data_IF_978413256781
#
_entry.id   IF_978413256781
#
_cell.length_a   1.000
_cell.length_b   1.000
_cell.length_c   1.000
_cell.angle_alpha   90.00
_cell.angle_beta   90.00
_cell.angle_gamma   90.00
#
_symmetry.space_group_name_H-M   'P 1'
#
loop_
_entity.id
_entity.type
_entity.pdbx_description
1 polymer ?
#
# COMPACT_ATOMS: atom_id res chain seq x y z
N UNK A 1 13.35 17.41 -12.66
CA UNK A 1 12.24 16.99 -12.51
C UNK A 1 12.90 15.48 -12.12
N UNK A 2 12.51 14.78 -11.11
CA UNK A 2 12.99 13.13 -10.90
C UNK A 2 12.58 12.44 -11.58
N UNK A 3 13.21 11.54 -11.70
CA UNK A 3 12.82 10.28 -12.79
C UNK A 3 11.37 9.76 -12.52
N UNK A 4 11.49 9.54 -11.33
CA UNK A 4 9.78 8.91 -10.59
C UNK A 4 8.76 10.12 -11.52
N UNK A 5 9.03 11.35 -11.21
CA UNK A 5 7.71 12.32 -11.28
C UNK A 5 7.77 12.49 -13.43
N UNK A 6 8.41 11.85 -14.23
CA UNK A 6 8.46 11.81 -15.66
C UNK A 6 8.26 10.44 -15.89
N UNK A 7 8.40 9.50 -15.26
CA UNK A 7 7.42 8.23 -15.48
C UNK A 7 5.94 8.31 -14.91
N UNK A 8 5.30 8.42 -13.66
CA UNK A 8 3.89 8.41 -13.39
C UNK A 8 3.29 9.51 -13.19
N UNK A 9 1.86 9.51 -13.35
CA UNK A 9 1.31 10.80 -13.30
C UNK A 9 0.67 11.11 -11.18
N UNK A 10 0.90 11.89 -11.11
CA UNK A 10 0.90 12.76 -9.75
C UNK A 10 -0.20 11.66 -8.88
N UNK A 11 -1.29 11.16 -9.46
CA UNK A 11 -2.14 10.23 -8.51
C UNK A 11 -1.45 8.82 -8.68
N UNK A 12 -0.36 8.40 -9.70
CA UNK A 12 0.16 7.20 -9.15
C UNK A 12 1.25 7.18 -7.87
N UNK A 13 2.10 8.66 -8.05
CA UNK A 13 2.91 9.02 -7.31
C UNK A 13 2.55 9.06 -5.33
N UNK A 14 0.70 9.34 -5.60
CA UNK A 14 0.82 9.78 -4.06
C UNK A 14 -0.33 8.36 -3.40
N UNK A 15 -0.28 7.11 -4.47
CA UNK A 15 -0.56 5.96 -4.13
C UNK A 15 0.63 5.08 -3.95
N UNK A 16 1.70 4.82 -4.76
CA UNK A 16 2.55 4.46 -4.24
C UNK A 16 2.95 4.01 -2.43
N UNK A 17 2.89 5.22 -2.12
CA UNK A 17 3.80 5.22 -0.55
C UNK A 17 2.68 4.69 0.48
N UNK A 18 1.38 4.54 0.12
CA UNK A 18 0.16 4.00 0.97
C UNK A 18 -0.05 2.26 0.47
N UNK A 19 0.69 1.73 -0.84
CA UNK A 19 1.04 0.83 -1.16
C UNK A 19 2.21 0.22 -0.05
N UNK A 20 3.43 0.88 -0.15
CA UNK A 20 4.37 0.43 0.74
C UNK A 20 3.75 0.20 1.96
N UNK A 21 3.06 1.38 2.57
CA UNK A 21 2.92 1.07 4.43
C UNK A 21 2.27 0.25 4.46
N UNK A 22 1.25 -0.22 3.99
CA UNK A 22 0.26 -1.40 4.03
C UNK A 22 1.54 -2.85 3.61
N UNK A 23 2.34 -3.12 2.76
CA UNK A 23 2.96 -4.24 3.06
C UNK A 23 3.96 -3.93 3.94
N UNK A 24 4.17 -3.07 4.42
CA UNK A 24 5.28 -3.09 5.72
C UNK A 24 4.69 -3.46 6.96
N UNK A 25 3.02 -2.69 7.07
CA UNK A 25 2.33 -3.33 8.26
C UNK A 25 1.97 -4.88 8.11
N UNK A 26 1.79 -5.17 7.05
CA UNK A 26 1.16 -6.61 7.31
C UNK A 26 2.75 -7.50 7.54
N UNK A 27 3.85 -6.89 6.94
CA UNK A 27 4.89 -7.89 6.58
C UNK A 27 5.43 -7.84 8.79
N UNK A 28 5.13 -6.77 9.70
CA UNK A 28 5.10 -6.36 11.15
C UNK A 28 3.70 -7.31 11.71
N UNK A 29 3.16 -7.98 11.00
CA UNK A 29 1.88 -9.04 11.36
C UNK A 29 0.35 -8.36 11.98
N UNK A 30 0.22 -6.86 11.70
CA UNK A 30 -0.82 -5.97 12.15
C UNK A 30 -1.99 -6.73 11.02
N UNK A 31 -3.11 -6.79 12.17
CA UNK A 31 -3.97 -7.13 11.70
C UNK A 31 -4.41 -5.89 10.19
N UNK A 32 -5.14 -6.43 9.82
CA UNK A 32 -5.75 -6.24 7.80
C UNK A 32 -6.88 -4.81 8.46
N UNK A 33 -7.57 -5.29 9.39
CA UNK A 33 -8.82 -4.12 9.85
C UNK A 33 -8.08 -3.54 10.71
N UNK A 34 -6.77 -3.41 11.29
CA UNK A 34 -6.22 -2.58 11.88
C UNK A 34 -5.78 -1.48 10.93
N UNK A 35 -4.68 -2.22 9.84
CA UNK A 35 -4.36 -1.31 9.11
C UNK A 35 -5.11 -0.32 7.74
N UNK A 36 -6.51 -0.70 7.82
CA UNK A 36 -7.55 -0.57 7.09
C UNK A 36 -7.61 1.16 7.65
N UNK A 37 -8.09 0.95 9.18
CA UNK A 37 -8.15 1.52 9.95
C UNK A 37 -7.29 2.95 10.11
N UNK A 38 -5.98 2.44 10.47
CA UNK A 38 -5.09 3.58 10.64
C UNK A 38 -4.75 4.22 9.19
N UNK A 39 -5.12 3.90 8.27
CA UNK A 39 -4.49 4.25 7.09
C UNK A 39 -6.18 5.00 6.26
N UNK A 40 -6.93 4.81 6.67
CA UNK A 40 -8.44 5.45 6.13
C UNK A 40 -8.35 4.98 4.23
N UNK A 41 -7.68 3.22 4.25
CA UNK A 41 -8.46 2.63 3.01
C UNK A 41 -9.34 1.59 3.38
N UNK A 42 -9.68 1.55 2.29
CA UNK A 42 -11.33 -0.22 2.03
C UNK A 42 -10.38 -1.03 2.71
N UNK A 43 -10.43 -1.95 3.29
CA UNK A 43 -10.33 -3.33 3.62
C UNK A 43 -10.10 -4.16 2.53
N UNK A 44 -10.77 -3.96 1.21
CA UNK A 44 -10.32 -4.71 -0.63
C UNK A 44 -8.79 -4.39 -0.20
N UNK A 45 -8.35 -3.26 0.12
CA UNK A 45 -6.61 -2.62 -0.76
C UNK A 45 -5.96 -3.30 0.41
N UNK A 46 -6.50 -3.68 1.75
CA UNK A 46 -5.22 -4.11 2.37
C UNK A 46 -5.04 -5.66 2.03
N UNK A 47 -6.71 -6.23 1.89
CA UNK A 47 -6.47 -7.61 1.09
C UNK A 47 -5.96 -7.80 0.08
N UNK A 48 -5.81 -7.01 -0.91
CA UNK A 48 -5.17 -7.17 -2.24
C UNK A 48 -3.28 -6.83 -1.77
N UNK A 49 -3.15 -5.85 -0.88
CA UNK A 49 -2.12 -6.25 -0.07
C UNK A 49 -1.34 -7.29 0.29
N UNK A 50 -2.39 -7.98 1.10
CA UNK A 50 -1.72 -9.04 1.59
C UNK A 50 -1.60 -10.33 0.47
N UNK A 51 -2.31 -10.34 -0.22
CA UNK A 51 -2.77 -11.28 -1.69
C UNK A 51 -0.76 -11.37 -2.32
N UNK A 52 -0.87 -9.81 -2.51
CA UNK A 52 0.90 -9.48 -2.94
C UNK A 52 2.12 -10.67 -2.24
N UNK A 53 2.17 -9.34 -0.89
CA UNK A 53 2.77 -10.08 -0.15
C UNK A 53 3.07 -11.97 0.10
N UNK A 54 1.87 -12.62 -0.32
CA UNK A 54 2.06 -13.78 -0.02
C UNK A 54 2.70 -14.51 -1.51
N UNK A 55 2.63 -13.53 -2.74
CA UNK A 55 3.26 -14.43 -4.14
C UNK A 55 4.93 -13.88 -4.26
N UNK A 56 5.55 -13.90 -3.36
CA UNK A 56 6.94 -13.98 -3.44
C UNK A 56 7.19 -14.77 -1.95
#
# INVERSE_FOLDING_TARGET
>A
MSLLESLLTPAELNEIPKRLQILKMLQAGIPQRKIAEQLGVGIATVSRGARALKRD
#
